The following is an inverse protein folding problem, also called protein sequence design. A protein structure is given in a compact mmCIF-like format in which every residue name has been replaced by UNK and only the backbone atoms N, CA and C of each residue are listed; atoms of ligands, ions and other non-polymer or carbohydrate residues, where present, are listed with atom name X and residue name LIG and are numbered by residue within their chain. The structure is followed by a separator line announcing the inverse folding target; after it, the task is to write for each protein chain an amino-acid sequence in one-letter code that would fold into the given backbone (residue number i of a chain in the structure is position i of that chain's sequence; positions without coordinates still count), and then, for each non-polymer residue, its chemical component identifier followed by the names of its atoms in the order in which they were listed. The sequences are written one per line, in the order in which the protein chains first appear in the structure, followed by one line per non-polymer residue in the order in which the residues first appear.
data_IF_291592247521
#
_entry.id   IF_291592247521
#
_cell.length_a   1.000
_cell.length_b   1.000
_cell.length_c   1.000
_cell.angle_alpha   90.00
_cell.angle_beta   90.00
_cell.angle_gamma   90.00
#
_symmetry.space_group_name_H-M   'P 1'
#
loop_
_entity.id
_entity.type
_entity.pdbx_description
1 polymer ?
#
# COMPACT_ATOMS: atom_id res chain seq x y z
N UNK A 1 -2.42 -20.75 -37.45
CA UNK A 1 -2.21 -20.15 -36.31
C UNK A 1 -3.44 -19.46 -35.57
N UNK A 2 -3.99 -18.97 -35.01
CA UNK A 2 -5.50 -18.06 -34.31
C UNK A 2 -4.56 -17.06 -34.06
N UNK A 3 -5.31 -15.45 -34.14
CA UNK A 3 -5.20 -14.59 -33.80
C UNK A 3 -4.92 -14.56 -32.87
N UNK A 4 -4.45 -14.16 -31.41
CA UNK A 4 -4.45 -14.03 -30.16
C UNK A 4 -4.80 -15.72 -29.75
N UNK A 5 -3.90 -16.17 -29.88
CA UNK A 5 -3.48 -17.46 -28.83
C UNK A 5 -2.71 -17.04 -27.80
N UNK A 6 -2.96 -16.01 -26.64
CA UNK A 6 -2.01 -15.38 -25.77
C UNK A 6 -2.94 -16.56 -24.57
N UNK A 7 -2.01 -17.38 -23.45
CA UNK A 7 -2.23 -18.06 -22.45
C UNK A 7 -2.76 -17.25 -21.30
N UNK A 8 -3.48 -17.74 -20.81
CA UNK A 8 -4.19 -17.54 -19.27
C UNK A 8 -3.40 -16.51 -18.63
N UNK A 9 -4.54 -15.25 -17.49
CA UNK A 9 -3.37 -13.50 -17.23
C UNK A 9 -1.92 -14.37 -16.33
N UNK A 10 -1.96 -15.54 -15.51
CA UNK A 10 -1.13 -15.63 -14.59
C UNK A 10 0.31 -16.24 -15.96
N UNK A 11 0.29 -16.73 -16.81
CA UNK A 11 0.97 -17.25 -17.62
C UNK A 11 1.60 -15.97 -19.05
N UNK A 12 1.07 -15.31 -19.04
CA UNK A 12 1.08 -13.82 -20.01
C UNK A 12 2.41 -13.44 -19.57
N UNK A 13 3.29 -13.23 -18.50
CA UNK A 13 4.22 -12.11 -18.26
C UNK A 13 5.45 -13.57 -19.32
N UNK A 14 5.14 -14.56 -19.12
CA UNK A 14 6.48 -15.24 -19.98
C UNK A 14 6.47 -15.35 -21.49
N UNK A 15 4.95 -14.87 -22.20
CA UNK A 15 4.54 -15.34 -23.50
C UNK A 15 5.36 -13.21 -24.33
N UNK A 16 4.97 -12.75 -23.06
CA UNK A 16 4.84 -11.29 -23.48
C UNK A 16 7.02 -11.15 -23.25
N UNK A 17 7.09 -11.91 -21.85
CA UNK A 17 8.86 -11.63 -22.15
C UNK A 17 9.26 -12.24 -24.09
N UNK A 18 9.02 -13.11 -24.09
CA UNK A 18 9.63 -13.75 -25.03
C UNK A 18 9.10 -12.71 -26.46
N UNK A 19 7.72 -12.00 -26.76
CA UNK A 19 7.72 -11.40 -27.52
C UNK A 19 8.14 -10.21 -27.83
N UNK A 20 8.93 -9.73 -26.69
CA UNK A 20 9.59 -8.37 -26.58
C UNK A 20 10.96 -8.79 -26.40
N UNK A 21 11.81 -10.10 -25.96
CA UNK A 21 12.97 -10.05 -26.33
C UNK A 21 13.54 -9.31 -27.09
N UNK A 22 14.89 -9.17 -27.52
CA UNK A 22 15.56 -9.15 -28.21
C UNK A 22 16.11 -10.04 -29.17
N UNK A 23 16.39 -10.38 -30.51
CA UNK A 23 16.99 -11.39 -31.31
C UNK A 23 18.15 -11.87 -31.07
N UNK A 24 18.61 -11.86 -29.51
CA UNK A 24 20.04 -11.84 -29.02
C UNK A 24 20.58 -13.60 -28.82
N UNK A 25 21.13 -14.06 -30.14
CA UNK A 25 21.77 -15.55 -30.12
C UNK A 25 23.13 -15.62 -29.52
N UNK A 26 23.43 -16.31 -29.08
CA UNK A 26 24.64 -16.48 -29.15
C UNK A 26 25.32 -17.69 -29.78
N UNK A 27 26.18 -17.63 -30.98
CA UNK A 27 27.07 -18.65 -31.54
C UNK A 27 28.28 -19.14 -31.03
N UNK A 28 28.41 -20.32 -30.55
CA UNK A 28 29.53 -20.90 -29.78
C UNK A 28 29.94 -21.96 -30.18
N UNK A 29 31.03 -22.29 -30.80
CA UNK A 29 31.76 -23.30 -31.45
C UNK A 29 30.95 -23.83 -32.68
N UNK A 30 30.32 -25.01 -32.55
CA UNK A 30 28.98 -26.19 -33.35
C UNK A 30 27.87 -25.70 -32.71
N UNK A 31 27.67 -24.92 -31.34
CA UNK A 31 26.03 -24.86 -30.62
C UNK A 31 25.70 -23.57 -30.64
N UNK A 32 24.08 -23.44 -30.89
CA UNK A 32 23.80 -22.16 -30.82
C UNK A 32 22.69 -21.99 -29.84
N UNK A 33 22.91 -20.89 -29.19
CA UNK A 33 22.40 -20.41 -27.87
C UNK A 33 20.87 -19.77 -28.39
N UNK A 34 20.00 -20.10 -28.51
CA UNK A 34 18.94 -19.77 -29.52
C UNK A 34 17.92 -18.31 -28.31
N UNK A 35 17.60 -17.10 -28.94
CA UNK A 35 16.74 -16.29 -28.10
C UNK A 35 16.07 -16.70 -26.55
N UNK A 36 15.06 -17.75 -27.06
CA UNK A 36 14.72 -18.41 -25.95
C UNK A 36 15.09 -18.90 -24.59
N UNK A 37 16.33 -19.00 -24.65
CA UNK A 37 17.33 -19.59 -23.92
C UNK A 37 17.27 -18.41 -22.61
N UNK A 38 16.79 -16.95 -22.84
CA UNK A 38 17.12 -15.84 -22.06
C UNK A 38 15.60 -16.21 -21.56
N UNK A 39 14.39 -16.32 -22.01
CA UNK A 39 13.03 -16.75 -21.14
C UNK A 39 13.13 -17.46 -20.23
N UNK A 40 13.13 -18.70 -20.91
CA UNK A 40 13.87 -19.89 -19.48
C UNK A 40 14.76 -19.56 -18.41
N UNK A 41 15.68 -18.82 -18.58
CA UNK A 41 16.87 -18.12 -17.88
C UNK A 41 16.05 -16.96 -16.53
N UNK A 42 15.39 -16.21 -17.45
CA UNK A 42 14.57 -15.24 -16.52
C UNK A 42 13.90 -15.65 -15.44
N UNK A 43 13.06 -16.53 -16.50
CA UNK A 43 11.70 -17.78 -15.86
C UNK A 43 12.50 -18.09 -14.35
N UNK A 44 13.68 -18.87 -14.51
CA UNK A 44 14.29 -20.14 -13.82
C UNK A 44 14.87 -18.55 -12.78
N UNK A 45 15.04 -17.57 -13.07
CA UNK A 45 15.39 -16.37 -11.84
C UNK A 45 14.11 -16.10 -11.37
N UNK A 46 13.61 -15.96 -11.52
CA UNK A 46 12.23 -15.49 -10.62
C UNK A 46 11.64 -16.55 -10.07
N UNK A 47 11.31 -17.69 -10.41
CA UNK A 47 11.08 -18.77 -9.70
C UNK A 47 12.06 -19.24 -8.31
N UNK A 48 13.20 -19.27 -8.53
CA UNK A 48 14.92 -18.61 -7.48
C UNK A 48 14.30 -18.06 -6.58
N UNK A 49 13.98 -16.75 -6.72
CA UNK A 49 14.16 -15.31 -6.25
C UNK A 49 12.90 -15.40 -5.63
N UNK A 50 11.67 -15.58 -6.00
CA UNK A 50 10.44 -15.32 -5.23
C UNK A 50 10.55 -16.38 -3.54
N UNK A 51 10.87 -17.94 -3.81
CA UNK A 51 11.05 -18.74 -2.67
C UNK A 51 12.36 -18.01 -1.60
N UNK A 52 13.14 -17.98 -2.31
CA UNK A 52 14.65 -17.32 -2.04
C UNK A 52 14.13 -16.24 -0.73
N UNK A 53 13.51 -15.18 -1.36
CA UNK A 53 12.94 -13.90 -0.74
C UNK A 53 13.00 -13.24 0.76
N UNK A 54 12.72 -14.34 1.64
CA UNK A 54 12.75 -14.21 2.89
C UNK A 54 14.33 -14.42 3.43
N UNK A 55 15.06 -14.84 2.87
CA UNK A 55 16.59 -15.69 3.53
C UNK A 55 17.03 -14.63 2.75
N UNK A 56 16.83 -13.83 1.26
CA UNK A 56 17.89 -12.94 0.91
C UNK A 56 17.60 -11.75 1.59
N UNK A 57 16.33 -11.06 2.19
CA UNK A 57 16.15 -9.98 2.76
C UNK A 57 16.19 -10.26 4.54
N UNK A 58 16.51 -11.63 4.84
CA UNK A 58 16.68 -11.32 6.52
C UNK A 58 18.29 -11.26 6.62
N UNK A 59 19.42 -11.63 5.12
CA UNK A 59 20.72 -11.39 4.95
C UNK A 59 21.06 -9.89 5.01
N UNK A 60 19.99 -9.48 3.88
CA UNK A 60 20.52 -8.08 3.91
C UNK A 60 20.31 -7.01 4.98
N UNK A 61 18.98 -7.18 5.25
CA UNK A 61 18.86 -6.28 6.43
C UNK A 61 18.91 -6.79 8.01
N UNK A 62 19.88 -7.63 8.16
CA UNK A 62 20.16 -8.60 9.58
C UNK A 62 18.90 -8.38 10.30
N UNK A 63 17.38 -8.86 9.96
CA UNK A 63 16.38 -9.36 10.47
C UNK A 63 16.23 -10.58 11.03
N UNK A 64 17.09 -10.62 12.27
CA UNK A 64 16.60 -12.51 12.91
C UNK A 64 16.17 -12.45 14.09
N UNK A 65 15.12 -11.58 14.01
CA UNK A 65 13.86 -11.48 15.28
C UNK A 65 12.77 -12.38 14.88
N UNK A 66 12.00 -12.88 16.19
CA UNK A 66 10.73 -13.69 16.11
C UNK A 66 9.85 -12.73 15.81
N UNK A 67 9.29 -12.26 14.30
CA UNK A 67 7.73 -11.12 14.25
C UNK A 67 6.81 -11.87 13.82
N UNK A 68 6.13 -11.44 15.64
CA UNK A 68 4.48 -11.84 15.31
C UNK A 68 3.50 -11.13 14.99
N UNK A 69 3.92 -9.04 15.10
CA UNK A 69 3.30 -8.57 14.21
C UNK A 69 3.73 -7.69 12.48
N UNK A 70 2.49 -7.78 12.02
CA UNK A 70 2.73 -7.00 10.55
C UNK A 70 3.15 -5.75 10.33
N UNK A 71 4.07 -5.56 9.71
CA UNK A 71 4.82 -4.72 9.96
C UNK A 71 3.96 -3.42 8.46
N UNK A 72 3.38 -2.62 8.32
CA UNK A 72 2.81 -1.74 7.13
C UNK A 72 3.60 -1.58 6.71
N UNK A 73 2.82 -1.69 5.12
CA UNK A 73 3.78 -1.56 3.80
C UNK A 73 4.69 -0.17 3.78
N UNK A 74 3.95 0.46 4.34
CA UNK A 74 4.67 2.16 4.12
C UNK A 74 5.55 2.48 5.40
N UNK A 75 5.84 1.27 6.87
CA UNK A 75 7.43 1.70 7.55
C UNK A 75 8.59 0.92 7.05
N UNK A 76 8.01 -0.22 5.77
CA UNK A 76 8.96 -0.83 4.72
C UNK A 76 9.45 -0.59 3.67
N UNK A 77 9.72 0.91 3.69
CA UNK A 77 9.60 1.59 1.98
C UNK A 77 10.94 0.37 1.15
N UNK A 78 12.07 -0.11 1.90
CA UNK A 78 12.82 -0.69 0.60
C UNK A 78 12.16 -2.00 -0.06
N UNK A 79 11.62 -3.10 0.90
CA UNK A 79 10.71 -3.98 0.84
C UNK A 79 8.85 -3.60 -0.03
N UNK A 80 8.83 -2.74 0.25
CA UNK A 80 7.32 -1.93 -0.69
C UNK A 80 8.48 -1.73 -1.85
N UNK A 81 9.36 -0.95 -2.05
CA UNK A 81 9.55 -0.58 -3.47
C UNK A 81 10.17 -1.42 -4.09
N UNK A 82 10.62 -2.24 -3.84
CA UNK A 82 11.19 -3.67 -4.81
C UNK A 82 9.92 -4.52 -4.78
N UNK A 83 8.62 -4.81 -4.03
CA UNK A 83 7.53 -5.44 -4.49
C UNK A 83 6.66 -4.81 -5.30
N UNK A 84 6.61 -3.54 -5.19
CA UNK A 84 6.05 -2.52 -6.35
C UNK A 84 7.28 -2.58 -7.59
N UNK A 85 8.57 -2.77 -7.67
CA UNK A 85 9.23 -2.75 -8.53
C UNK A 85 8.73 -4.20 -9.86
N UNK A 86 8.82 -5.41 -8.75
CA UNK A 86 8.29 -6.56 -8.96
C UNK A 86 6.96 -6.90 -10.12
N UNK A 87 5.84 -6.02 -9.35
CA UNK A 87 4.43 -5.61 -10.28
C UNK A 87 4.88 -5.01 -11.55
N UNK A 88 5.58 -3.90 -11.21
CA UNK A 88 5.73 -3.02 -12.42
C UNK A 88 6.22 -3.78 -13.53
N UNK A 89 7.21 -4.90 -13.05
CA UNK A 89 7.66 -5.53 -14.01
C UNK A 89 6.52 -6.30 -14.62
N UNK A 90 6.25 -7.53 -13.94
CA UNK A 90 5.40 -8.31 -14.06
C UNK A 90 4.14 -7.49 -15.45
N UNK A 91 3.43 -6.66 -14.61
CA UNK A 91 2.42 -5.44 -15.73
C UNK A 91 3.04 -5.43 -16.77
N UNK A 92 4.24 -4.97 -17.17
CA UNK A 92 4.84 -4.85 -18.27
C UNK A 92 4.36 -5.54 -19.25
N UNK A 93 5.31 -6.88 -18.50
CA UNK A 93 5.46 -8.54 -19.80
C UNK A 93 4.12 -8.83 -19.97
N UNK A 94 2.71 -8.60 -18.62
CA UNK A 94 1.38 -8.90 -19.04
C UNK A 94 0.97 -8.31 -20.37
N UNK A 95 1.08 -6.60 -19.81
CA UNK A 95 0.85 -6.37 -21.30
C UNK A 95 1.51 -6.41 -22.44
N UNK A 96 2.76 -6.46 -22.49
CA UNK A 96 3.56 -6.80 -23.63
C UNK A 96 2.75 -8.63 -24.32
N UNK A 97 2.45 -9.41 -23.82
CA UNK A 97 1.81 -10.77 -24.24
C UNK A 97 0.74 -9.67 -25.04
N UNK A 98 0.00 -8.86 -24.62
CA UNK A 98 -1.18 -8.85 -25.58
C UNK A 98 -1.02 -7.70 -26.71
N UNK A 99 0.02 -7.30 -26.99
CA UNK A 99 0.72 -5.99 -27.62
C UNK A 99 -0.05 -6.41 -29.17
N UNK A 100 -0.81 -7.35 -29.49
CA UNK A 100 -1.56 -7.31 -30.56
C UNK A 100 -3.30 -6.83 -30.68
N UNK A 101 -3.45 -7.12 -29.26
CA UNK A 101 -4.75 -6.55 -29.40
C UNK A 101 -4.82 -5.39 -29.07
N UNK A 102 -3.43 -4.43 -27.93
CA UNK A 102 -3.48 -3.13 -28.14
C UNK A 102 -3.34 -2.44 -29.07
N UNK A 103 -2.44 -2.80 -29.56
CA UNK A 103 -2.33 -2.19 -31.20
C UNK A 103 -3.36 -1.88 -31.95
N UNK A 104 -4.35 -3.01 -32.36
CA UNK A 104 -5.60 -3.17 -32.88
C UNK A 104 -6.64 -2.11 -32.47
N UNK A 105 -7.24 -2.33 -30.84
CA UNK A 105 -7.66 -1.13 -29.94
C UNK A 105 -7.13 -0.12 -30.12
N UNK A 106 -5.81 0.00 -29.70
CA UNK A 106 -5.54 1.70 -29.38
C UNK A 106 -4.97 2.24 -30.72
N UNK A 107 -5.25 1.91 -32.13
CA UNK A 107 -4.61 2.28 -33.02
C UNK A 107 -3.02 2.75 -33.17
N UNK A 108 -2.40 1.78 -31.90
CA UNK A 108 -0.50 2.14 -32.42
C UNK A 108 -0.22 0.90 -33.03
N UNK A 109 1.12 1.45 -33.70
CA UNK A 109 1.83 0.38 -34.17
C UNK A 109 2.35 -0.94 -33.61
N UNK A 110 2.34 -1.95 -33.78
CA UNK A 110 3.01 -3.41 -33.41
C UNK A 110 4.22 -3.14 -32.96
N UNK A 111 5.44 -2.43 -33.50
CA UNK A 111 6.78 -2.47 -33.57
C UNK A 111 6.85 -1.10 -32.56
N UNK A 112 6.04 0.06 -32.58
CA UNK A 112 5.91 0.88 -31.12
C UNK A 112 5.45 -0.06 -30.00
N UNK A 113 4.06 -0.69 -29.74
CA UNK A 113 4.31 -1.54 -28.73
C UNK A 113 5.33 -2.44 -28.39
N UNK A 114 6.06 -2.89 -28.98
CA UNK A 114 6.78 -3.99 -28.91
C UNK A 114 8.70 -2.96 -28.28
N UNK A 115 8.43 -1.59 -28.83
CA UNK A 115 9.80 -1.44 -28.64
C UNK A 115 9.36 -0.27 -26.99
N UNK A 116 7.88 -0.17 -26.71
CA UNK A 116 7.53 0.39 -25.75
C UNK A 116 7.69 -0.56 -24.25
N UNK A 117 7.38 -2.06 -24.75
CA UNK A 117 7.60 -3.01 -23.75
C UNK A 117 9.35 -3.37 -23.60
N UNK A 118 10.07 -2.77 -24.55
CA UNK A 118 11.27 -3.23 -24.53
C UNK A 118 12.21 -1.98 -23.29
N UNK A 119 11.97 -1.04 -23.63
CA UNK A 119 12.35 0.00 -23.17
C UNK A 119 11.26 0.03 -21.59
N UNK A 120 10.13 -0.05 -21.46
CA UNK A 120 9.11 -0.31 -20.06
C UNK A 120 10.00 -1.42 -19.03
N UNK A 121 10.21 -2.80 -19.56
CA UNK A 121 10.84 -3.87 -18.95
C UNK A 121 11.83 -3.12 -17.92
N UNK A 122 12.70 -2.25 -18.35
CA UNK A 122 14.05 -2.16 -18.23
C UNK A 122 13.57 -0.69 -17.04
N UNK A 123 13.24 0.14 -17.75
CA UNK A 123 13.41 1.79 -17.20
C UNK A 123 11.97 1.74 -16.19
N UNK A 124 10.85 1.27 -16.43
CA UNK A 124 9.50 1.51 -15.81
C UNK A 124 9.86 0.68 -14.28
N UNK A 125 10.13 -0.04 -13.51
CA UNK A 125 10.50 -0.93 -12.55
C UNK A 125 11.15 -0.19 -11.53
N UNK A 126 12.67 0.43 -12.12
CA UNK A 126 13.42 1.52 -11.07
C UNK A 126 12.73 2.35 -11.18
N UNK A 127 11.61 3.31 -12.06
CA UNK A 127 11.32 4.30 -11.75
C UNK A 127 10.10 3.84 -10.79
N UNK A 128 9.17 2.95 -11.01
CA UNK A 128 7.97 2.83 -9.93
C UNK A 128 8.71 2.64 -8.51
N UNK A 129 9.80 1.97 -8.37
CA UNK A 129 10.88 1.33 -7.11
C UNK A 129 10.75 2.81 -6.46
N UNK A 130 11.63 4.16 -7.07
CA UNK A 130 12.16 5.26 -6.91
C UNK A 130 10.76 6.31 -6.48
N UNK A 131 9.63 6.06 -6.95
CA UNK A 131 8.48 6.89 -6.54
C UNK A 131 7.49 6.11 -5.50
N UNK A 132 7.95 4.59 -5.73
CA UNK A 132 7.14 4.20 -3.93
C UNK A 132 8.24 4.06 -3.02
N UNK A 133 9.38 4.12 -3.13
CA UNK A 133 9.86 4.65 -2.19
C UNK A 133 9.63 6.06 -1.78
N UNK A 134 9.80 6.85 -2.38
CA UNK A 134 9.33 8.20 -1.95
C UNK A 134 8.10 8.50 -1.49
N UNK A 135 7.15 7.37 -2.08
CA UNK A 135 5.63 7.61 -0.76
C UNK A 135 5.12 7.10 -0.14
N UNK A 136 5.74 5.84 0.27
CA UNK A 136 5.90 5.53 1.53
C UNK A 136 6.89 6.43 2.70
N UNK A 137 7.93 6.90 2.40
CA UNK A 137 8.32 8.12 3.35
C UNK A 137 7.51 9.25 3.60
N UNK A 138 6.57 9.57 2.00
CA UNK A 138 5.81 10.56 2.52
C UNK A 138 4.12 9.98 3.32
N UNK A 139 4.04 9.17 3.18
CA UNK A 139 2.77 8.54 4.06
C UNK A 139 3.45 8.66 5.85
N UNK A 140 4.60 8.15 5.52
CA UNK A 140 5.23 7.74 7.16
C UNK A 140 5.15 9.74 7.47
N UNK A 141 5.76 10.59 7.02
CA UNK A 141 5.88 11.76 7.38
C UNK A 141 4.21 12.22 7.76
N UNK A 142 3.19 12.03 6.82
CA UNK A 142 1.81 12.59 7.04
C UNK A 142 1.34 11.18 8.26
N UNK A 143 1.67 10.25 8.43
CA UNK A 143 1.46 9.66 9.67
C UNK A 143 1.89 10.38 10.95
N UNK A 144 3.19 11.05 11.18
CA UNK A 144 4.17 12.19 11.55
C UNK A 144 3.31 13.37 12.30
N UNK A 145 2.87 13.73 11.55
CA UNK A 145 2.26 15.60 11.72
C UNK A 145 1.09 15.49 12.33
N UNK A 146 0.55 13.55 12.08
CA UNK A 146 -0.84 13.86 12.90
C UNK A 146 -0.69 13.62 14.33
N UNK A 147 0.28 12.55 14.85
CA UNK A 147 0.88 12.50 15.74
C UNK A 147 1.22 13.60 16.79
N UNK A 148 2.15 14.32 15.90
CA UNK A 148 2.80 15.52 16.16
C UNK A 148 1.52 17.40 16.37
N UNK A 149 0.38 17.27 15.54
CA UNK A 149 -0.08 18.52 15.39
C UNK A 149 -1.49 17.80 15.81
N UNK A 150 -2.01 16.40 15.72
CA UNK A 150 -3.72 16.09 15.47
C UNK A 150 -3.87 16.23 14.42
N UNK A 151 -5.42 15.90 13.98
CA UNK A 151 -6.20 15.59 12.82
C UNK A 151 -6.40 17.10 12.66
N UNK A 152 -6.22 17.48 11.17
CA UNK A 152 -7.01 18.28 10.29
C UNK A 152 -8.34 18.39 9.99
N UNK A 153 -9.24 19.27 10.78
CA UNK A 153 -10.81 19.68 10.98
C UNK A 153 -11.36 20.44 9.46
N UNK A 154 -10.12 20.53 9.06
CA UNK A 154 -10.65 21.50 7.64
C UNK A 154 -11.56 22.67 8.16
N UNK A 155 -11.60 23.36 9.71
CA UNK A 155 -12.09 24.71 10.02
C UNK A 155 -11.09 25.65 10.13
N UNK A 156 -10.99 26.85 9.37
CA UNK A 156 -10.37 28.14 9.21
C UNK A 156 -10.91 29.02 10.28
N UNK A 157 -10.12 29.09 11.61
CA UNK A 157 -10.51 30.32 12.16
C UNK A 157 -9.69 31.71 12.36
N UNK A 158 -10.11 32.75 11.87
CA UNK A 158 -9.18 34.02 11.86
C UNK A 158 -9.34 34.63 13.36
N UNK A 159 -7.91 35.14 13.71
CA UNK A 159 -7.56 35.40 15.23
C UNK A 159 -7.95 36.40 15.03
N UNK A 160 -8.06 37.64 16.44
CA UNK A 160 -8.15 38.44 16.56
C UNK A 160 -7.24 39.99 16.07
N UNK A 161 -6.15 39.01 15.59
CA UNK A 161 -4.68 39.65 15.51
C UNK A 161 -4.71 39.53 14.12
N UNK A 162 -5.54 39.30 12.98
CA UNK A 162 -5.86 38.93 12.06
C UNK A 162 -5.21 37.64 10.94
N UNK A 163 -4.31 36.66 12.37
CA UNK A 163 -3.73 35.68 11.41
C UNK A 163 -4.90 34.28 11.35
N UNK A 164 -5.11 33.62 10.32
CA UNK A 164 -5.76 32.36 10.05
C UNK A 164 -5.17 31.02 10.67
N UNK A 165 -6.02 30.27 11.09
CA UNK A 165 -5.32 28.86 11.92
C UNK A 165 -6.34 27.81 11.39
N UNK A 166 -5.70 26.71 10.99
CA UNK A 166 -6.78 25.91 11.37
C UNK A 166 -7.00 24.82 12.75
N UNK A 167 -8.12 24.48 12.56
CA UNK A 167 -8.40 23.99 14.25
C UNK A 167 -7.87 22.20 13.88
N UNK A 168 -6.99 22.03 14.91
CA UNK A 168 -6.64 20.66 14.41
C UNK A 168 -7.51 19.87 16.38
N UNK A 169 -7.93 18.77 15.84
CA UNK A 169 -7.91 17.52 17.03
C UNK A 169 -7.06 16.94 17.48
N UNK A 170 -6.28 17.32 18.45
CA UNK A 170 -5.45 16.24 18.85
C UNK A 170 -6.16 15.19 19.16
N UNK A 171 -5.01 13.85 19.03
CA UNK A 171 -5.90 12.63 19.58
C UNK A 171 -5.55 11.75 20.85
N UNK A 172 -4.60 12.63 21.73
CA UNK A 172 -3.93 12.38 22.84
C UNK A 172 -4.20 13.19 24.00
N UNK A 173 -3.36 13.39 24.81
CA UNK A 173 -3.65 14.31 25.69
C UNK A 173 -3.31 15.87 25.54
N UNK A 174 -3.28 16.69 26.08
CA UNK A 174 -3.28 18.12 26.03
C UNK A 174 -2.38 18.77 26.94
N UNK A 175 -1.29 19.83 26.63
CA UNK A 175 -0.29 20.62 28.16
C UNK A 175 -1.54 21.42 28.29
N UNK A 176 -0.74 22.26 29.38
CA UNK A 176 -1.42 23.22 29.54
C UNK A 176 -1.95 24.40 28.74
N UNK A 177 -1.37 24.34 27.68
CA UNK A 177 -1.49 25.46 26.56
C UNK A 177 -2.26 25.27 25.69
N UNK A 178 -2.83 24.14 25.87
CA UNK A 178 -3.77 23.37 24.47
C UNK A 178 -2.91 22.66 23.37
N UNK A 179 -1.76 22.37 23.78
CA UNK A 179 -0.88 21.98 22.82
C UNK A 179 -0.72 20.32 22.87
N UNK A 180 -1.27 19.97 21.65
CA UNK A 180 -0.79 18.20 22.02
C UNK A 180 0.44 17.53 22.36
N UNK A 181 0.00 16.81 23.17
CA UNK A 181 1.71 16.02 23.11
C UNK A 181 1.71 14.92 23.00
N UNK A 182 3.23 15.17 21.88
CA UNK A 182 2.79 14.16 20.56
C UNK A 182 3.18 12.63 21.22
N UNK A 183 2.59 11.65 20.46
CA UNK A 183 2.35 10.46 20.63
C UNK A 183 3.38 9.95 20.24
N UNK A 184 3.62 8.51 20.54
CA UNK A 184 5.02 7.33 19.82
C UNK A 184 4.00 6.96 18.69
N UNK A 185 4.45 6.75 17.70
CA UNK A 185 4.39 5.89 16.31
C UNK A 185 4.33 4.83 16.97
N UNK A 186 3.31 3.68 16.88
CA UNK A 186 3.55 2.17 17.24
C UNK A 186 3.28 1.17 16.08
N UNK A 187 2.99 1.59 14.79
CA UNK A 187 2.96 0.63 13.44
C UNK A 187 1.21 0.25 13.26
N UNK A 188 0.19 1.34 14.26
CA UNK A 188 -0.97 1.67 13.76
C UNK A 188 -1.73 2.21 12.63
N UNK A 189 -2.63 2.28 11.63
CA UNK A 189 -3.30 3.01 11.21
C UNK A 189 -3.92 4.19 12.29
N UNK A 190 -3.77 5.70 12.09
CA UNK A 190 -3.95 6.71 12.72
C UNK A 190 -4.94 7.41 11.31
N UNK A 191 -6.13 7.70 12.14
CA UNK A 191 -6.97 8.22 11.27
C UNK A 191 -6.77 9.87 10.86
N UNK A 192 -7.09 9.96 9.55
CA UNK A 192 -6.68 11.38 9.15
C UNK A 192 -8.07 12.30 8.99
N UNK A 193 -8.80 11.93 9.29
CA UNK A 193 -10.45 12.59 8.74
C UNK A 193 -10.94 12.25 9.97
N UNK A 194 -11.62 13.57 10.54
CA UNK A 194 -12.64 13.19 11.26
C UNK A 194 -14.07 13.16 11.44
N UNK A 195 -14.44 12.51 10.20
CA UNK A 195 -15.71 11.56 9.98
C UNK A 195 -15.03 10.19 10.64
N UNK A 196 -13.91 9.80 10.21
CA UNK A 196 -13.03 8.31 10.99
C UNK A 196 -13.15 8.39 12.54
N UNK A 197 -13.41 9.88 13.11
CA UNK A 197 -13.15 10.38 14.83
C UNK A 197 -14.86 10.02 15.11
N UNK A 198 -15.82 9.86 14.20
CA UNK A 198 -17.15 9.73 14.98
C UNK A 198 -18.02 11.47 14.78
N UNK A 199 -17.00 12.13 14.51
CA UNK A 199 -17.44 13.30 14.17
C UNK A 199 -18.92 14.02 13.27
N UNK A 200 -19.28 13.25 12.61
CA UNK A 200 -20.27 13.34 11.65
C UNK A 200 -21.42 12.53 12.42
N UNK A 201 -21.30 12.39 13.52
CA UNK A 201 -22.73 11.51 14.03
C UNK A 201 -23.20 10.22 13.15
N UNK A 202 -23.86 9.67 13.40
CA UNK A 202 -25.20 9.06 12.83
C UNK A 202 -26.32 9.36 11.89
N UNK A 203 -26.63 8.87 10.35
CA UNK A 203 -28.13 9.04 10.66
C UNK A 203 -29.02 8.57 11.05
N UNK A 204 -30.39 9.09 11.15
CA UNK A 204 -30.86 9.02 11.88
C UNK A 204 -31.73 7.82 11.76
N UNK A 205 -32.45 6.84 12.25
CA UNK A 205 -32.94 5.03 12.51
C UNK A 205 -33.96 5.28 11.18
N UNK A 206 -34.13 4.08 10.72
CA UNK A 206 -35.27 3.57 10.09
C UNK A 206 -34.96 3.15 8.72
N UNK A 207 -36.03 2.69 7.84
CA UNK A 207 -35.87 2.23 6.58
C UNK A 207 -35.22 3.53 5.59
N UNK A 208 -34.99 2.78 4.79
CA UNK A 208 -34.14 4.32 3.64
C UNK A 208 -35.16 4.83 3.36
N UNK A 209 -36.82 4.63 3.24
CA UNK A 209 -37.86 5.88 3.03
C UNK A 209 -38.83 6.28 3.98
N UNK A 210 -38.51 5.60 5.23
CA UNK A 210 -39.23 6.08 6.35
C UNK A 210 -38.07 6.01 7.77
N UNK A 211 -38.29 7.02 8.39
CA UNK A 211 -38.10 7.28 9.14
C UNK A 211 -38.48 6.30 10.95
N UNK A 212 -38.10 6.26 11.52
CA UNK A 212 -38.28 5.68 13.07
C UNK A 212 -38.59 6.72 13.66
N UNK A 213 -39.80 6.17 15.05
CA UNK A 213 -40.10 7.41 16.22
C UNK A 213 -38.81 7.80 16.31
N UNK A 214 -38.73 9.28 17.13
CA UNK A 214 -37.77 10.22 17.42
C UNK A 214 -37.31 9.56 18.87
N UNK A 215 -38.36 9.01 19.46
CA UNK A 215 -37.91 8.05 20.78
C UNK A 215 -37.28 6.71 20.79
N UNK A 216 -37.08 6.16 19.53
CA UNK A 216 -36.87 4.83 19.40
C UNK A 216 -35.24 5.25 18.47
N UNK A 217 -35.17 6.30 17.45
CA UNK A 217 -33.77 6.89 17.11
C UNK A 217 -32.88 7.04 18.24
N UNK A 218 -33.52 7.83 19.36
CA UNK A 218 -32.62 8.20 20.52
C UNK A 218 -32.07 7.37 21.51
N UNK A 219 -33.35 6.18 21.50
CA UNK A 219 -32.53 5.25 22.41
C UNK A 219 -31.60 4.71 21.43
N UNK A 220 -31.94 4.00 20.12
CA UNK A 220 -30.59 2.94 19.52
C UNK A 220 -29.54 3.85 19.34
N UNK A 221 -29.41 5.10 19.32
CA UNK A 221 -28.33 6.16 19.17
C UNK A 221 -27.16 5.88 20.07
N UNK A 222 -28.25 6.14 21.80
CA UNK A 222 -27.80 6.38 22.79
C UNK A 222 -26.77 4.63 23.62
N UNK A 223 -27.86 3.53 22.71
CA UNK A 223 -27.41 2.19 23.01
C UNK A 223 -26.20 1.58 22.00
N UNK A 224 -26.43 2.23 21.02
CA UNK A 224 -25.02 2.11 20.05
C UNK A 224 -23.94 3.09 20.45
N UNK A 225 -23.85 4.21 21.13
CA UNK A 225 -22.85 5.07 21.65
C UNK A 225 -22.17 4.38 22.86
N UNK A 226 -22.78 4.03 23.57
CA UNK A 226 -22.81 3.27 25.21
C UNK A 226 -21.70 1.94 24.71
N UNK A 227 -22.41 1.39 23.74
CA UNK A 227 -21.53 -0.37 23.40
C UNK A 227 -20.29 -0.02 22.62
N UNK A 228 -20.13 1.16 21.71
CA UNK A 228 -18.74 1.77 21.07
C UNK A 228 -17.95 1.64 22.18
N UNK A 229 -18.58 3.31 23.17
CA UNK A 229 -17.20 3.36 24.25
C UNK A 229 -17.06 2.06 25.32
N UNK A 230 -18.14 0.85 25.34
CA UNK A 230 -17.58 -0.16 26.67
C UNK A 230 -16.46 -1.01 26.06
N UNK A 231 -16.79 -1.08 24.57
CA UNK A 231 -15.68 -1.61 23.64
C UNK A 231 -14.48 -1.23 23.44
N UNK A 232 -14.32 0.37 23.24
CA UNK A 232 -13.02 0.98 23.57
C UNK A 232 -12.48 1.18 24.88
N UNK A 233 -13.46 1.06 26.10
CA UNK A 233 -12.65 0.93 27.21
C UNK A 233 -12.31 -0.17 27.45
N UNK A 234 -12.85 -1.32 27.78
CA UNK A 234 -12.19 -3.14 27.56
C UNK A 234 -11.34 -3.32 26.64
N UNK A 235 -10.84 -2.46 25.47
CA UNK A 235 -9.55 -2.85 24.85
C UNK A 235 -8.61 -1.74 25.85
N UNK A 236 -8.53 -1.08 26.23
CA UNK A 236 -8.03 0.30 26.24
C UNK A 236 -7.49 -0.51 28.22
N UNK A 237 -8.14 -1.33 28.89
CA UNK A 237 -8.20 -1.48 30.52
C UNK A 237 -7.34 -2.73 29.83
N UNK A 238 -7.47 -3.60 28.79
CA UNK A 238 -6.24 -4.78 28.34
C UNK A 238 -5.20 -3.95 28.16
N UNK A 239 -4.74 -3.13 27.16
CA UNK A 239 -3.53 -2.33 27.00
C UNK A 239 -2.77 -2.22 28.44
N UNK A 240 -4.07 -1.34 29.41
CA UNK A 240 -3.17 -1.03 30.23
C UNK A 240 -2.88 -2.59 31.80
N UNK A 241 -3.43 -3.58 31.46
CA UNK A 241 -3.32 -4.01 31.88
C UNK A 241 -1.68 -5.11 31.45
N UNK A 242 -1.64 -4.88 30.14
CA UNK A 242 -0.66 -5.85 30.08
C UNK A 242 0.84 -4.53 29.81
N UNK A 243 0.45 -3.37 29.82
CA UNK A 243 1.97 -2.66 30.20
C UNK A 243 2.07 -2.46 31.97
N UNK A 244 0.93 -2.35 32.47
CA UNK A 244 1.06 -2.46 34.03
C UNK A 244 1.37 -3.46 34.31
N UNK A 245 1.79 -4.93 33.81
CA UNK A 245 2.15 -6.39 34.38
C UNK A 245 3.81 -5.98 34.59
N UNK A 246 4.21 -6.09 35.85
CA UNK A 246 5.52 -5.79 36.04
C UNK A 246 6.71 -6.69 35.37
N UNK A 247 6.62 -7.80 34.61
CA UNK A 247 7.13 -8.56 34.09
C UNK A 247 7.30 -8.74 32.50
N UNK A 248 8.40 -8.63 31.74
CA UNK A 248 9.60 -9.13 30.91
C UNK A 248 9.84 -10.85 31.35
N UNK A 249 8.77 -11.39 31.43
CA UNK A 249 9.16 -12.97 31.59
C UNK A 249 7.97 -13.59 30.61
N UNK A 250 8.45 -13.67 29.17
CA UNK A 250 8.21 -15.03 28.47
C UNK A 250 9.97 -15.20 27.98
#
# INVERSE_FOLDING_TARGET
MSAGSQPDFYMMWTEGLARIWPPWEFYFWHHTIPAPVWVAVIMGLVFVLLPAYPFLEKRFTGDYAHHNLLQRPRDVPVRTAIGAMAIAFYMVLTLAAMNDIIALKFHISLNATTWIGRIGMVILPPFVYFITYRWCIGLQRSDRSVLEHGVETGIIKRLPHGAYIELHQPLGPVDEHGHPIPLQYQGAPLPKRMNKLGSAGSPGSGSFLFADSAAEDAALREAGHAAEQRALAALREHQDSIMGSPDGEH
#
